data_IF_447599842061
#
_entry.id   IF_447599842061
#
_cell.length_a   1.000
_cell.length_b   1.000
_cell.length_c   1.000
_cell.angle_alpha   90.00
_cell.angle_beta   90.00
_cell.angle_gamma   90.00
#
_symmetry.space_group_name_H-M   'P 1'
#
loop_
_entity.id
_entity.type
_entity.pdbx_description
1 polymer ?
#
# COMPACT_ATOMS: atom_id res chain seq x y z
N UNK A 1 6.69 14.04 -5.11
CA UNK A 1 7.06 14.09 -3.77
C UNK A 1 8.76 14.19 -4.06
N UNK A 2 9.31 15.49 -4.50
CA UNK A 2 10.74 16.42 -4.66
C UNK A 2 10.38 17.03 -3.39
N UNK A 3 11.41 16.93 -2.29
CA UNK A 3 11.96 17.52 -1.55
C UNK A 3 13.47 17.97 -2.17
N UNK A 4 13.76 19.01 -2.37
CA UNK A 4 14.02 19.77 -3.13
C UNK A 4 15.38 20.79 -2.27
N UNK A 5 16.63 20.40 -2.09
CA UNK A 5 17.72 20.59 -1.02
C UNK A 5 18.34 20.72 0.45
N UNK A 6 19.15 19.89 0.93
CA UNK A 6 20.42 20.17 1.19
C UNK A 6 20.96 21.40 2.66
N UNK A 7 21.69 21.30 3.15
CA UNK A 7 22.83 20.49 3.59
C UNK A 7 23.21 19.47 5.04
N UNK A 8 22.33 19.69 5.71
CA UNK A 8 22.44 19.09 7.59
C UNK A 8 21.94 17.54 7.49
N UNK A 9 20.74 17.18 6.34
CA UNK A 9 20.06 16.16 6.51
C UNK A 9 21.55 14.76 5.95
N UNK A 10 21.17 13.90 7.35
CA UNK A 10 21.77 13.03 7.20
C UNK A 10 21.38 11.82 6.04
N UNK A 11 22.30 10.90 5.78
CA UNK A 11 21.62 9.76 5.01
C UNK A 11 20.71 9.42 4.85
N UNK A 12 20.10 9.00 6.55
CA UNK A 12 18.97 8.77 6.78
C UNK A 12 17.79 9.72 6.38
N UNK A 13 17.92 10.77 6.88
CA UNK A 13 16.61 11.83 6.27
C UNK A 13 16.41 11.75 4.80
N UNK A 14 17.11 11.99 4.14
CA UNK A 14 17.39 12.45 2.66
C UNK A 14 16.44 10.85 2.31
N UNK A 15 16.48 9.72 2.41
CA UNK A 15 16.09 8.49 2.01
C UNK A 15 15.02 7.97 2.77
N UNK A 16 14.74 8.33 4.10
CA UNK A 16 13.61 8.40 4.83
C UNK A 16 12.28 9.44 4.11
N UNK A 17 12.52 9.98 3.73
CA UNK A 17 11.55 11.31 3.02
C UNK A 17 11.14 10.38 1.74
N UNK A 18 11.23 9.58 1.31
CA UNK A 18 11.17 8.89 0.01
C UNK A 18 10.43 7.16 0.87
N UNK A 19 10.13 7.16 1.58
CA UNK A 19 9.58 6.05 2.58
C UNK A 19 10.73 4.70 2.49
N UNK A 20 11.66 5.07 2.07
CA UNK A 20 12.89 3.84 1.94
C UNK A 20 13.72 3.98 3.39
N UNK A 21 14.11 2.54 4.08
CA UNK A 21 14.69 2.80 5.24
C UNK A 21 16.33 2.41 4.79
N UNK A 22 17.21 3.16 4.64
CA UNK A 22 18.04 2.87 3.58
C UNK A 22 18.96 2.13 3.96
N UNK A 23 19.72 1.12 3.09
CA UNK A 23 20.54 0.12 3.74
C UNK A 23 22.26 0.47 3.69
N UNK A 24 21.86 1.73 3.07
CA UNK A 24 23.74 2.29 2.55
C UNK A 24 24.22 3.29 3.73
N UNK A 25 23.24 3.54 5.07
CA UNK A 25 23.46 4.04 5.81
C UNK A 25 24.16 3.15 7.10
N UNK A 26 23.95 1.83 7.05
CA UNK A 26 24.42 1.03 7.87
C UNK A 26 25.96 0.11 7.18
N UNK A 27 25.78 1.02 6.15
CA UNK A 27 27.30 0.56 5.55
C UNK A 27 28.44 1.95 6.06
N UNK A 28 28.03 2.89 6.24
CA UNK A 28 28.79 4.06 6.06
C UNK A 28 29.64 3.57 7.56
N UNK A 29 30.91 4.68 7.72
CA UNK A 29 32.05 4.45 8.49
C UNK A 29 31.46 5.38 9.92
N UNK A 30 30.87 6.65 9.47
CA UNK A 30 30.50 7.74 10.14
C UNK A 30 28.97 7.68 10.50
N UNK A 31 28.24 7.07 11.20
CA UNK A 31 26.86 6.79 11.04
C UNK A 31 25.71 8.64 11.31
N UNK A 32 26.58 9.49 11.76
CA UNK A 32 26.27 10.60 11.74
C UNK A 32 26.37 11.79 10.99
N UNK A 33 27.31 11.40 9.83
CA UNK A 33 27.72 12.30 8.43
C UNK A 33 26.55 13.05 8.28
N UNK A 34 26.78 14.33 7.49
CA UNK A 34 25.51 14.76 6.38
C UNK A 34 26.19 14.97 5.29
N UNK A 35 25.63 15.34 4.53
CA UNK A 35 25.94 15.04 3.10
C UNK A 35 26.97 15.85 2.39
N UNK A 36 27.05 16.82 3.06
CA UNK A 36 28.23 18.01 3.08
C UNK A 36 29.03 17.46 3.04
N UNK A 37 29.38 16.36 4.28
CA UNK A 37 30.59 16.20 4.62
C UNK A 37 31.55 15.12 3.44
N UNK A 38 30.33 14.59 2.52
CA UNK A 38 30.86 13.44 1.29
C UNK A 38 30.45 14.24 -0.11
N UNK A 39 29.75 15.11 0.19
CA UNK A 39 29.25 15.57 -1.43
C UNK A 39 30.22 16.83 -1.77
N UNK A 40 31.36 16.26 -2.33
CA UNK A 40 32.60 17.56 -2.49
C UNK A 40 32.84 17.88 -4.45
N UNK A 41 32.70 19.46 -4.24
CA UNK A 41 33.24 19.87 -5.40
C UNK A 41 34.18 19.65 -5.60
N UNK A 42 35.17 18.53 -7.00
CA UNK A 42 36.16 18.25 -7.51
C UNK A 42 36.46 18.56 -8.60
N UNK A 43 36.98 19.28 -9.08
CA UNK A 43 37.32 20.14 -10.64
C UNK A 43 36.31 20.04 -11.44
N UNK A 44 35.49 21.26 -10.83
CA UNK A 44 34.30 21.95 -10.92
C UNK A 44 33.13 20.78 -11.12
N UNK A 45 33.19 19.60 -10.77
CA UNK A 45 32.10 18.28 -10.45
C UNK A 45 32.09 18.03 -9.14
N UNK A 46 30.92 18.03 -8.63
CA UNK A 46 30.23 17.45 -7.86
C UNK A 46 30.22 16.00 -7.86
N UNK A 47 31.06 15.50 -6.61
CA UNK A 47 31.17 14.19 -6.50
C UNK A 47 30.83 13.20 -5.08
N UNK A 48 30.69 12.21 -4.88
CA UNK A 48 30.15 11.87 -3.17
C UNK A 48 31.37 10.93 -3.06
N UNK A 49 32.35 11.72 -2.17
CA UNK A 49 33.22 11.26 -1.76
C UNK A 49 32.68 10.51 -0.33
N UNK A 50 32.38 9.36 -0.32
CA UNK A 50 31.66 8.38 0.63
C UNK A 50 32.69 7.34 1.68
N UNK A 51 32.45 7.08 2.71
CA UNK A 51 33.15 6.39 3.27
C UNK A 51 32.82 5.02 3.80
N UNK A 52 32.85 4.04 2.88
CA UNK A 52 32.20 2.33 3.53
C UNK A 52 32.82 2.08 4.14
N UNK A 53 32.12 1.30 5.49
CA UNK A 53 32.76 0.14 6.30
C UNK A 53 33.15 -1.14 5.34
N UNK A 54 32.23 -1.28 4.36
CA UNK A 54 32.28 -2.65 3.52
C UNK A 54 31.30 -1.51 2.29
N UNK A 55 31.65 -1.95 1.16
CA UNK A 55 31.57 -1.62 -0.36
C UNK A 55 30.06 -2.19 -0.93
N UNK A 56 29.07 -0.75 -1.38
CA UNK A 56 27.69 -1.87 -1.50
C UNK A 56 28.16 -2.45 -2.29
N UNK A 57 27.04 -3.44 -1.91
CA UNK A 57 26.87 -4.55 -3.17
C UNK A 57 25.12 -4.92 -3.54
N UNK A 58 24.94 -5.43 -4.74
CA UNK A 58 23.13 -5.28 -4.84
C UNK A 58 22.48 -4.46 -4.88
N UNK A 59 21.72 -4.12 -3.35
CA UNK A 59 20.06 -3.22 -3.36
C UNK A 59 20.98 -1.66 -3.30
N UNK A 60 22.30 -2.05 -2.00
CA UNK A 60 23.24 -0.95 -1.78
C UNK A 60 23.58 -0.26 -2.87
N UNK A 61 23.42 -0.56 -4.09
CA UNK A 61 23.86 -0.10 -5.39
C UNK A 61 22.90 1.01 -5.93
N UNK A 62 21.80 0.31 -5.84
CA UNK A 62 20.20 0.82 -6.05
C UNK A 62 20.19 1.83 -5.26
N UNK A 63 20.24 2.26 -4.18
CA UNK A 63 19.95 2.93 -2.94
C UNK A 63 20.54 4.00 -3.21
N UNK A 64 22.27 3.43 -3.83
CA UNK A 64 23.02 4.74 -3.88
C UNK A 64 22.81 5.61 -4.82
N UNK A 65 22.58 4.59 -6.01
CA UNK A 65 22.30 5.25 -7.02
C UNK A 65 21.04 6.63 -7.29
N UNK A 66 20.19 5.99 -6.77
CA UNK A 66 19.15 6.76 -6.25
C UNK A 66 19.47 7.81 -5.44
N UNK A 67 20.08 7.71 -4.48
CA UNK A 67 20.55 8.96 -3.61
C UNK A 67 21.57 9.72 -4.57
N UNK A 68 22.36 9.64 -4.97
CA UNK A 68 23.48 10.00 -6.17
C UNK A 68 22.63 11.16 -7.03
N UNK A 69 21.47 10.09 -7.52
CA UNK A 69 20.63 10.90 -8.80
C UNK A 69 20.08 12.25 -8.16
N UNK A 70 19.78 12.32 -6.81
CA UNK A 70 18.60 12.64 -5.57
C UNK A 70 19.72 14.47 -5.35
N UNK A 71 20.98 13.92 -5.50
CA UNK A 71 21.54 15.33 -4.76
C UNK A 71 22.84 15.63 -6.00
N UNK A 72 22.37 15.02 -7.49
CA UNK A 72 23.33 15.20 -8.37
C UNK A 72 23.41 17.07 -8.92
N UNK A 73 22.13 17.51 -8.63
CA UNK A 73 22.07 18.87 -9.11
C UNK A 73 22.11 19.87 -7.74
N UNK A 74 22.49 19.42 -7.28
CA UNK A 74 22.89 20.43 -5.72
C UNK A 74 23.85 21.04 -5.60
N UNK A 75 23.60 22.55 -5.35
CA UNK A 75 24.89 23.14 -5.20
C UNK A 75 24.79 23.26 -3.57
N UNK A 76 26.04 23.30 -2.58
CA UNK A 76 25.90 23.29 -1.51
C UNK A 76 26.87 24.78 -1.87
N UNK A 77 25.77 25.64 -0.87
CA UNK A 77 26.59 27.71 -0.19
C UNK A 77 26.93 27.42 1.15
N UNK A 78 27.93 27.58 1.54
CA UNK A 78 28.70 27.43 2.66
C UNK A 78 28.45 29.09 3.21
N UNK A 79 27.80 30.02 2.48
CA UNK A 79 27.06 31.31 2.93
C UNK A 79 25.69 31.03 3.66
N UNK A 80 24.70 30.32 3.63
CA UNK A 80 23.52 30.10 3.68
C UNK A 80 23.14 29.33 4.70
N UNK A 81 22.56 29.07 5.94
CA UNK A 81 21.92 28.63 7.10
C UNK A 81 20.42 27.61 6.37
N UNK A 82 20.83 26.31 7.11
CA UNK A 82 19.51 25.44 6.48
C UNK A 82 18.28 25.89 6.73
N UNK A 83 17.65 25.38 5.92
CA UNK A 83 16.43 25.62 6.18
C UNK A 83 15.30 24.11 5.29
N UNK A 84 14.28 24.16 6.34
CA UNK A 84 13.40 23.40 5.95
C UNK A 84 12.25 24.33 5.12
N UNK A 85 12.15 23.68 3.95
CA UNK A 85 11.18 24.33 2.72
C UNK A 85 9.90 23.51 2.33
N UNK A 86 9.04 24.32 2.19
CA UNK A 86 7.66 23.18 2.23
C UNK A 86 7.65 23.25 0.18
N UNK A 87 7.95 22.32 -0.73
CA UNK A 87 7.66 22.56 -1.92
C UNK A 87 6.38 22.69 -2.58
N UNK A 88 5.23 23.14 -1.85
CA UNK A 88 4.05 22.36 -2.16
C UNK A 88 3.10 24.20 -2.20
N UNK A 89 3.92 25.18 -1.31
CA UNK A 89 3.61 26.60 -1.30
C UNK A 89 4.13 27.67 -1.87
N UNK A 90 4.09 28.40 -2.28
CA UNK A 90 5.06 29.67 -2.76
C UNK A 90 5.69 30.73 -1.37
N UNK A 91 5.49 30.40 -0.14
CA UNK A 91 5.10 31.01 1.23
C UNK A 91 6.46 30.29 2.09
N UNK A 92 6.86 29.46 1.25
CA UNK A 92 7.88 28.29 1.68
C UNK A 92 7.47 27.52 3.50
N UNK A 93 6.48 27.88 4.21
CA UNK A 93 5.99 27.27 5.32
C UNK A 93 5.51 26.24 5.07
N UNK A 94 5.61 25.12 5.96
CA UNK A 94 4.79 23.95 6.31
C UNK A 94 3.33 24.46 6.86
N UNK A 95 1.99 24.35 6.39
CA UNK A 95 0.62 24.77 7.10
C UNK A 95 0.05 23.32 6.77
N UNK A 96 -0.05 22.30 8.15
CA UNK A 96 -0.89 21.66 8.74
C UNK A 96 -2.36 21.25 8.00
N UNK A 97 -3.15 22.38 7.39
CA UNK A 97 -4.04 21.95 6.56
C UNK A 97 -4.13 21.76 5.81
N UNK A 98 -2.74 21.72 4.88
CA UNK A 98 -2.51 21.32 3.61
C UNK A 98 -1.51 20.13 3.25
N UNK A 99 -0.94 19.27 4.88
CA UNK A 99 -0.83 18.34 4.24
C UNK A 99 -2.07 17.51 5.12
N UNK A 100 -3.24 17.41 5.72
CA UNK A 100 -4.69 17.07 5.49
C UNK A 100 -4.71 17.17 3.90
N UNK A 101 -4.98 18.38 3.69
CA UNK A 101 -5.25 17.95 2.36
C UNK A 101 -4.72 17.76 0.69
N UNK A 102 -3.38 17.47 1.21
CA UNK A 102 -2.73 17.02 0.49
C UNK A 102 -2.17 15.42 0.79
N UNK A 103 -2.94 14.72 1.48
CA UNK A 103 -3.09 13.60 1.93
C UNK A 103 -4.32 13.34 1.76
N UNK A 104 -5.88 14.13 1.44
CA UNK A 104 -6.79 13.81 1.09
C UNK A 104 -7.03 14.14 -0.13
N UNK A 105 -5.85 14.03 -1.35
CA UNK A 105 -6.31 13.61 -2.31
C UNK A 105 -6.15 12.64 -2.65
N UNK A 106 -6.18 11.92 -1.34
CA UNK A 106 -7.10 10.20 -1.26
C UNK A 106 -8.55 10.92 -1.67
N UNK A 107 -9.28 10.76 -2.53
CA UNK A 107 -10.86 11.10 -2.78
C UNK A 107 -11.30 9.70 -1.74
N UNK A 108 -12.66 9.91 -1.70
CA UNK A 108 -13.32 8.95 -0.74
C UNK A 108 -12.99 7.64 -1.64
N UNK A 109 -11.89 6.95 -1.42
CA UNK A 109 -11.68 5.61 -1.74
C UNK A 109 -12.37 4.47 -1.15
N UNK A 110 -13.33 4.75 -0.17
CA UNK A 110 -14.57 3.73 -0.09
C UNK A 110 -15.04 4.54 0.94
N UNK A 111 -16.68 3.87 0.81
CA UNK A 111 -17.59 3.60 1.85
C UNK A 111 -17.51 3.31 3.30
N UNK A 112 -17.56 4.30 4.11
CA UNK A 112 -17.29 3.62 5.27
C UNK A 112 -19.23 2.97 5.95
N UNK A 113 -19.05 2.01 6.27
CA UNK A 113 -20.41 1.34 6.57
C UNK A 113 -20.57 1.35 8.48
N UNK A 114 -21.36 1.78 9.10
CA UNK A 114 -21.52 1.71 10.51
C UNK A 114 -22.64 0.54 11.10
N UNK A 115 -22.73 -0.29 9.73
CA UNK A 115 -23.18 -1.82 9.96
C UNK A 115 -22.77 -2.91 10.11
N UNK A 116 -21.40 -2.66 9.68
CA UNK A 116 -20.51 -3.48 10.18
C UNK A 116 -18.79 -3.03 11.15
N UNK A 117 -18.42 -4.59 11.37
CA UNK A 117 -17.71 -4.41 12.53
C UNK A 117 -16.39 -3.74 12.02
N UNK A 118 -15.83 -2.75 12.94
CA UNK A 118 -14.43 -1.62 12.39
C UNK A 118 -13.50 -2.67 11.92
N UNK A 119 -13.56 -3.84 12.29
CA UNK A 119 -12.08 -4.22 11.87
C UNK A 119 -12.36 -4.68 9.65
N UNK A 120 -13.60 -4.93 9.88
CA UNK A 120 -14.14 -5.13 8.28
C UNK A 120 -13.47 -4.10 7.29
N UNK A 121 -14.31 -2.63 8.03
CA UNK A 121 -14.66 -1.48 7.17
C UNK A 121 -13.04 -0.88 7.21
N UNK A 122 -12.14 -1.40 7.99
CA UNK A 122 -10.39 -1.05 8.08
C UNK A 122 -9.61 -1.97 7.07
N UNK A 123 -10.30 -3.34 7.09
CA UNK A 123 -9.82 -4.18 5.67
C UNK A 123 -10.18 -3.43 4.45
N UNK A 124 -11.02 -2.77 3.90
CA UNK A 124 -11.45 -2.59 3.54
C UNK A 124 -11.38 -0.96 2.69
N UNK A 125 -11.11 -0.22 3.93
CA UNK A 125 -9.91 0.78 3.62
C UNK A 125 -8.71 0.90 2.97
N UNK A 126 -7.80 -0.20 3.71
CA UNK A 126 -6.75 -1.10 3.38
C UNK A 126 -6.67 -1.21 1.77
N UNK A 127 -7.86 -1.73 1.54
CA UNK A 127 -8.16 -2.59 0.18
C UNK A 127 -8.20 -1.26 -1.01
N UNK A 128 -8.89 -0.17 -0.76
CA UNK A 128 -8.99 0.92 -1.01
C UNK A 128 -7.76 1.78 -1.60
N UNK A 129 -6.88 1.83 -0.74
CA UNK A 129 -5.59 2.33 -0.92
C UNK A 129 -3.96 1.36 -1.57
N UNK A 130 -4.63 0.03 -1.98
CA UNK A 130 -4.19 -0.86 -2.02
C UNK A 130 -2.94 -1.27 -1.11
N UNK A 131 -3.00 -1.45 0.14
CA UNK A 131 -2.13 -1.31 1.02
C UNK A 131 -1.85 -2.40 1.82
N UNK A 132 -2.57 -3.72 1.32
CA UNK A 132 -3.09 -5.31 2.24
C UNK A 132 -1.54 -5.76 2.24
N UNK A 133 -0.92 -6.74 3.01
CA UNK A 133 -0.02 -7.02 2.73
C UNK A 133 0.23 -8.53 2.06
N UNK A 134 -0.55 -7.82 0.26
CA UNK A 134 0.25 -9.03 -0.72
C UNK A 134 1.87 -8.56 -0.50
N UNK A 135 2.24 -10.06 -0.96
CA UNK A 135 3.86 -9.90 -1.49
C UNK A 135 3.91 -8.86 -2.49
N UNK A 136 3.39 -8.27 -3.95
CA UNK A 136 3.59 -7.60 -3.66
C UNK A 136 4.19 -5.74 -3.60
N UNK A 137 2.99 -5.86 -2.26
CA UNK A 137 2.93 -4.43 -1.71
C UNK A 137 3.88 -4.67 -0.27
N UNK A 138 4.19 -6.15 0.05
CA UNK A 138 5.46 -6.56 0.63
C UNK A 138 6.92 -5.72 -0.07
N UNK A 139 7.20 -6.23 -0.74
CA UNK A 139 8.28 -5.89 -1.85
C UNK A 139 8.90 -4.81 -2.33
N UNK A 140 7.18 -3.61 -2.55
CA UNK A 140 7.19 -2.67 -3.02
C UNK A 140 7.92 -1.59 -1.82
N UNK A 141 7.80 -2.36 -0.44
CA UNK A 141 8.09 -1.68 0.96
C UNK A 141 9.02 -2.11 1.45
N UNK A 142 10.27 -3.38 0.58
CA UNK A 142 11.64 -3.62 0.92
C UNK A 142 11.72 -5.20 1.74
N UNK A 143 10.59 -5.35 1.88
CA UNK A 143 9.97 -6.46 2.81
C UNK A 143 10.21 -7.80 1.86
N UNK A 144 11.53 -8.51 1.09
CA UNK A 144 11.67 -9.57 0.36
C UNK A 144 11.10 -10.66 0.56
N UNK A 145 10.06 -11.20 -0.20
CA UNK A 145 9.67 -12.74 -0.56
C UNK A 145 10.01 -13.39 -1.65
N UNK A 146 10.20 -14.37 -0.76
CA UNK A 146 11.28 -15.61 -2.00
C UNK A 146 10.74 -15.63 -3.59
N UNK A 147 8.91 -15.27 -3.54
CA UNK A 147 8.28 -14.77 -4.75
C UNK A 147 7.21 -13.69 -5.08
N UNK A 148 7.65 -12.74 -5.93
CA UNK A 148 6.80 -11.83 -6.36
C UNK A 148 5.50 -12.38 -6.88
N UNK A 149 5.69 -13.66 -7.20
CA UNK A 149 3.95 -14.20 -7.81
C UNK A 149 3.01 -14.73 -6.83
N UNK A 150 1.96 -14.25 -7.24
CA UNK A 150 0.61 -15.07 -6.32
C UNK A 150 0.94 -16.84 -6.14
N UNK A 151 0.61 -16.39 -5.04
CA UNK A 151 0.91 -18.09 -4.44
C UNK A 151 -0.20 -18.89 -4.67
N UNK A 152 -1.32 -18.71 -5.84
CA UNK A 152 -2.51 -19.34 -6.01
C UNK A 152 -2.45 -19.79 -7.44
N UNK A 153 -1.56 -19.04 -8.69
CA UNK A 153 -2.05 -18.86 -10.14
C UNK A 153 -0.44 -19.05 -10.41
N UNK A 154 0.86 -18.70 -9.58
CA UNK A 154 2.01 -18.62 -10.43
C UNK A 154 2.36 -17.92 -11.64
N UNK A 155 1.41 -16.96 -12.31
CA UNK A 155 1.71 -16.68 -13.22
C UNK A 155 1.53 -15.13 -13.69
N UNK A 156 1.46 -14.46 -12.85
CA UNK A 156 1.77 -13.26 -12.68
C UNK A 156 1.73 -11.91 -11.47
N UNK A 157 2.49 -11.06 -11.35
CA UNK A 157 2.48 -9.91 -10.35
C UNK A 157 1.20 -9.09 -10.23
N UNK A 158 0.43 -9.60 -9.24
CA UNK A 158 -1.29 -8.69 -9.63
C UNK A 158 -1.58 -8.23 -8.31
N UNK A 159 -2.01 -7.32 -8.77
CA UNK A 159 -3.10 -5.78 -7.90
C UNK A 159 -3.58 -6.49 -6.47
N UNK A 160 -4.08 -6.07 -5.53
CA UNK A 160 -5.25 -6.02 -4.38
C UNK A 160 -6.21 -7.08 -5.32
N UNK A 161 -6.88 -6.37 -6.19
CA UNK A 161 -8.13 -6.97 -7.44
C UNK A 161 -7.70 -8.38 -7.35
N UNK A 162 -6.81 -8.73 -8.27
CA UNK A 162 -6.73 -10.31 -8.96
C UNK A 162 -7.09 -10.92 -7.45
N UNK A 163 -6.45 -10.82 -6.44
CA UNK A 163 -6.69 -11.81 -5.37
C UNK A 163 -8.14 -11.68 -4.65
N UNK A 164 -8.61 -10.57 -4.92
CA UNK A 164 -10.05 -10.58 -3.51
C UNK A 164 -11.22 -11.29 -5.11
N UNK A 165 -10.94 -10.58 -6.06
CA UNK A 165 -12.47 -10.70 -6.78
C UNK A 165 -11.87 -11.28 -8.19
N UNK A 166 -10.83 -11.41 -8.94
CA UNK A 166 -10.63 -12.14 -10.50
C UNK A 166 -10.09 -13.25 -10.56
N UNK A 167 -9.52 -13.56 -9.63
CA UNK A 167 -9.04 -14.95 -9.17
C UNK A 167 -9.92 -16.47 -8.93
N UNK A 168 -9.97 -17.16 -10.34
CA UNK A 168 -10.71 -18.16 -10.71
C UNK A 168 -11.42 -19.16 -9.54
N UNK A 169 -11.02 -19.23 -8.31
CA UNK A 169 -11.48 -19.76 -7.09
C UNK A 169 -12.19 -19.04 -6.20
N UNK A 170 -12.01 -17.79 -6.61
CA UNK A 170 -12.97 -16.83 -5.92
C UNK A 170 -14.36 -16.08 -6.90
N UNK A 171 -13.88 -15.89 -7.92
CA UNK A 171 -15.01 -16.08 -8.43
C UNK A 171 -16.52 -16.42 -8.55
N UNK A 172 -16.33 -18.23 -8.25
CA UNK A 172 -17.85 -18.56 -7.52
C UNK A 172 -18.13 -18.32 -6.63
N UNK A 173 -17.22 -18.19 -5.59
CA UNK A 173 -17.46 -17.30 -4.36
C UNK A 173 -18.98 -15.84 -4.50
N UNK A 174 -18.09 -15.20 -5.14
CA UNK A 174 -19.06 -13.90 -5.62
C UNK A 174 -20.07 -14.42 -6.39
N UNK A 175 -20.20 -15.25 -7.30
CA UNK A 175 -21.40 -15.44 -8.02
C UNK A 175 -22.55 -16.42 -7.10
N UNK A 176 -22.09 -16.68 -6.30
CA UNK A 176 -22.98 -17.08 -5.11
C UNK A 176 -23.39 -16.12 -4.47
N UNK A 177 -22.61 -15.18 -4.07
CA UNK A 177 -23.14 -14.12 -3.08
C UNK A 177 -24.41 -13.00 -3.96
N UNK A 178 -24.12 -13.03 -5.38
CA UNK A 178 -24.64 -12.77 -6.22
C UNK A 178 -26.22 -13.33 -6.38
N UNK A 179 -26.37 -14.87 -6.44
CA UNK A 179 -27.17 -15.31 -6.85
C UNK A 179 -27.80 -15.25 -5.25
N UNK A 180 -27.07 -15.66 -4.05
CA UNK A 180 -28.01 -15.83 -2.59
C UNK A 180 -29.35 -14.22 -2.84
N UNK A 181 -28.90 -12.77 -2.84
CA UNK A 181 -29.52 -11.18 -3.40
C UNK A 181 -30.09 -11.70 -4.47
N UNK A 182 -30.25 -12.47 -5.31
CA UNK A 182 -31.43 -12.83 -6.62
C UNK A 182 -30.97 -11.74 -7.59
N UNK A 183 -29.97 -11.09 -7.51
CA UNK A 183 -28.93 -10.56 -8.54
C UNK A 183 -28.29 -10.63 -9.75
N UNK A 184 -28.22 -10.30 -10.78
CA UNK A 184 -27.22 -10.07 -11.89
C UNK A 184 -25.80 -10.48 -11.33
N UNK A 185 -24.98 -10.93 -11.59
CA UNK A 185 -23.69 -10.92 -11.55
C UNK A 185 -22.90 -9.34 -12.53
N UNK A 186 -22.18 -8.58 -12.55
CA UNK A 186 -21.71 -7.70 -13.35
C UNK A 186 -21.09 -8.46 -14.48
N UNK A 187 -21.27 -7.68 -15.83
CA UNK A 187 -20.62 -8.09 -16.93
C UNK A 187 -18.94 -8.06 -16.76
N UNK A 188 -18.52 -6.99 -16.03
CA UNK A 188 -16.91 -7.44 -15.89
C UNK A 188 -16.81 -7.28 -14.33
N UNK A 189 -15.30 -7.73 -13.94
CA UNK A 189 -14.87 -8.13 -12.33
C UNK A 189 -14.32 -6.94 -12.19
N UNK A 190 -13.40 -5.82 -13.14
CA UNK A 190 -12.41 -4.87 -12.70
C UNK A 190 -13.03 -3.80 -12.06
N UNK A 191 -14.44 -3.54 -12.68
CA UNK A 191 -15.76 -2.30 -11.88
C UNK A 191 -16.24 -2.75 -10.73
N UNK A 192 -16.31 -3.94 -10.92
CA UNK A 192 -16.57 -4.75 -9.63
C UNK A 192 -16.12 -4.20 -7.62
N UNK A 193 -14.74 -4.47 -7.53
CA UNK A 193 -13.76 -4.03 -6.73
C UNK A 193 -14.74 -2.35 -6.48
N UNK A 194 -14.45 -1.39 -7.21
CA UNK A 194 -14.57 -0.12 -6.99
C UNK A 194 -16.35 0.04 -6.79
N UNK A 195 -17.51 -0.73 -6.94
CA UNK A 195 -18.50 -0.69 -6.86
C UNK A 195 -18.87 -0.80 -5.54
N UNK A 196 -18.17 -2.09 -5.26
CA UNK A 196 -18.75 -2.54 -3.29
C UNK A 196 -17.34 -1.37 -2.41
N UNK A 197 -16.25 -1.04 -3.07
CA UNK A 197 -15.82 0.31 -2.49
C UNK A 197 -16.63 1.83 -2.63
N UNK A 198 -17.15 2.03 -3.08
CA UNK A 198 -17.79 3.14 -3.36
C UNK A 198 -19.37 2.91 -2.85
N UNK A 199 -19.87 1.86 -2.50
CA UNK A 199 -21.13 1.47 -2.42
C UNK A 199 -22.17 1.51 -3.12
N UNK A 200 -21.68 1.52 -4.90
CA UNK A 200 -22.91 1.75 -5.59
C UNK A 200 -23.00 0.26 -6.69
N UNK A 201 -23.29 -1.00 -5.54
CA UNK A 201 -23.41 -1.82 -6.21
C UNK A 201 -25.14 -1.98 -7.06
N UNK A 202 -25.44 -2.08 -6.32
CA UNK A 202 -27.34 -1.92 -7.31
C UNK A 202 -27.80 -1.29 -6.19
N UNK A 203 -28.80 -0.10 -6.96
CA UNK A 203 -30.26 0.23 -6.40
C UNK A 203 -31.31 -0.24 -6.19
N UNK A 204 -31.22 -0.84 -4.93
CA UNK A 204 -32.59 -1.57 -4.36
C UNK A 204 -34.18 -0.78 -4.04
N UNK A 205 -33.77 0.65 -4.57
CA UNK A 205 -35.06 1.64 -3.85
C UNK A 205 -34.99 1.97 -2.79
N UNK A 206 -34.31 0.77 -1.66
CA UNK A 206 -33.85 1.93 -0.16
C UNK A 206 -32.35 1.79 0.31
N UNK A 207 -32.32 2.87 0.61
CA UNK A 207 -31.00 3.38 0.98
C UNK A 207 -30.48 2.48 2.62
N UNK A 208 -30.96 1.73 3.39
CA UNK A 208 -30.77 0.73 4.37
C UNK A 208 -30.22 -0.66 3.65
N UNK A 209 -31.54 -0.57 2.72
CA UNK A 209 -31.37 -2.02 1.74
C UNK A 209 -30.13 -2.20 1.45
N UNK A 210 -29.54 -0.95 0.56
CA UNK A 210 -28.20 -1.04 -0.29
C UNK A 210 -27.08 -0.89 0.52
N UNK A 211 -27.10 0.03 1.92
CA UNK A 211 -26.45 -0.23 2.85
C UNK A 211 -25.81 -1.33 3.47
N UNK A 212 -27.18 -2.67 3.46
CA UNK A 212 -26.87 -4.06 4.13
C UNK A 212 -26.09 -4.91 2.93
N UNK A 213 -26.43 -4.62 1.62
CA UNK A 213 -25.95 -5.19 0.20
C UNK A 213 -24.59 -4.68 0.74
N UNK A 214 -24.46 -3.33 0.87
CA UNK A 214 -23.04 -3.07 0.61
C UNK A 214 -22.44 -3.75 1.92
N UNK A 215 -22.16 -3.87 2.91
CA UNK A 215 -22.33 -4.54 4.09
C UNK A 215 -21.87 -6.31 3.89
N UNK A 216 -22.41 -6.88 3.19
CA UNK A 216 -22.53 -8.29 2.72
C UNK A 216 -21.17 -8.36 1.33
N UNK A 217 -20.88 -7.49 1.06
CA UNK A 217 -20.18 -7.13 0.00
C UNK A 217 -18.78 -7.15 0.65
N UNK A 218 -18.48 -6.15 1.36
CA UNK A 218 -17.36 -5.63 2.48
C UNK A 218 -17.34 -6.61 3.25
N UNK A 219 -18.42 -7.34 3.92
CA UNK A 219 -17.88 -8.60 4.46
C UNK A 219 -17.25 -9.73 3.74
N UNK A 220 -17.84 -10.04 2.41
CA UNK A 220 -17.03 -10.43 1.46
C UNK A 220 -15.53 -10.29 1.37
N UNK A 221 -15.05 -9.10 0.84
CA UNK A 221 -13.80 -8.78 0.83
C UNK A 221 -12.73 -9.43 1.85
N UNK A 222 -13.71 -9.40 3.18
CA UNK A 222 -12.67 -9.19 4.37
C UNK A 222 -12.83 -11.23 4.87
N UNK A 223 -13.76 -11.90 4.07
CA UNK A 223 -13.82 -13.31 4.33
C UNK A 223 -12.47 -13.50 2.89
N UNK A 224 -12.90 -13.32 2.04
CA UNK A 224 -11.89 -13.88 1.05
C UNK A 224 -10.30 -13.61 1.40
N UNK A 225 -9.70 -12.51 1.61
CA UNK A 225 -9.06 -12.22 2.54
C UNK A 225 -8.32 -12.54 3.49
N UNK A 226 -9.12 -13.76 4.36
CA UNK A 226 -8.73 -14.25 5.51
C UNK A 226 -8.80 -15.84 5.23
N UNK A 227 -9.26 -15.96 4.44
CA UNK A 227 -8.94 -17.31 3.50
C UNK A 227 -7.67 -17.40 3.04
N UNK A 228 -7.67 -16.30 1.98
CA UNK A 228 -6.27 -15.90 0.77
C UNK A 228 -5.35 -16.41 2.02
N UNK A 229 -5.37 -15.71 3.19
CA UNK A 229 -4.22 -15.47 3.82
C UNK A 229 -3.79 -17.17 4.78
N UNK A 230 -4.93 -17.77 5.19
CA UNK A 230 -5.24 -19.56 5.50
C UNK A 230 -3.98 -20.18 4.05
N UNK A 231 -4.76 -20.06 3.43
CA UNK A 231 -4.02 -20.52 1.99
C UNK A 231 -2.31 -20.49 2.04
N UNK A 232 -2.00 -19.05 1.98
CA UNK A 232 -0.71 -18.70 1.66
C UNK A 232 -0.19 -18.98 3.15
N UNK A 233 -0.02 -19.64 3.99
CA UNK A 233 0.16 -19.74 5.51
C UNK A 233 0.03 -21.30 5.71
N UNK A 234 -0.54 -22.26 4.61
CA UNK A 234 -0.51 -23.38 4.72
C UNK A 234 0.16 -24.52 4.67
N UNK A 235 0.99 -25.15 5.48
CA UNK A 235 1.89 -26.46 4.67
C UNK A 235 1.57 -27.05 3.79
N UNK A 236 2.81 -27.96 2.48
CA UNK A 236 2.13 -28.10 1.75
C UNK A 236 1.12 -29.35 1.67
N UNK A 237 1.06 -30.06 2.63
CA UNK A 237 -0.01 -31.02 2.57
C UNK A 237 -1.32 -30.56 3.12
N UNK A 238 -1.71 -29.37 3.27
CA UNK A 238 -2.89 -28.85 3.75
C UNK A 238 -3.16 -27.91 2.87
N UNK A 239 -2.21 -27.08 1.67
CA UNK A 239 -2.80 -26.57 0.64
C UNK A 239 -3.88 -26.08 0.00
N UNK A 240 -4.12 -27.74 -0.41
CA UNK A 240 -5.12 -28.43 -1.33
C UNK A 240 -6.46 -28.62 -0.59
N UNK A 241 -6.12 -28.84 0.90
CA UNK A 241 -7.77 -28.83 1.61
C UNK A 241 -8.17 -27.31 1.66
N UNK A 242 -7.19 -26.20 2.20
CA UNK A 242 -7.26 -24.68 2.23
C UNK A 242 -7.75 -24.07 1.01
N UNK A 243 -7.52 -24.45 0.11
CA UNK A 243 -7.69 -24.20 -1.24
C UNK A 243 -9.40 -24.34 -1.50
N UNK A 244 -9.78 -25.95 -1.54
CA UNK A 244 -10.69 -25.60 -1.90
C UNK A 244 -12.37 -25.99 0.12
N UNK A 245 -11.89 -24.90 0.86
CA UNK A 245 -12.31 -25.15 1.64
C UNK A 245 -14.02 -23.96 1.31
N UNK A 246 -14.89 -24.27 1.35
CA UNK A 246 -15.86 -23.63 1.07
C UNK A 246 -15.80 -22.27 2.40
N UNK A 247 -15.96 -21.16 1.74
CA UNK A 247 -16.16 -19.68 2.43
C UNK A 247 -17.30 -19.18 2.35
N UNK A 248 -18.30 -19.57 1.59
CA UNK A 248 -19.89 -19.15 1.38
C UNK A 248 -20.77 -18.79 2.97
N UNK A 249 -20.56 -19.95 3.42
CA UNK A 249 -21.67 -20.28 4.53
C UNK A 249 -21.25 -19.52 5.65
N UNK A 250 -20.06 -18.44 5.50
CA UNK A 250 -19.46 -18.10 6.57
C UNK A 250 -20.25 -16.18 6.34
N UNK A 251 -20.43 -16.20 5.15
CA UNK A 251 -20.94 -14.52 4.52
C UNK A 251 -22.31 -14.77 5.35
N UNK A 252 -23.07 -15.88 5.37
CA UNK A 252 -24.41 -16.03 5.58
C UNK A 252 -24.77 -15.64 7.23
N UNK A 253 -23.75 -16.32 8.60
CA UNK A 253 -23.88 -15.67 9.60
C UNK A 253 -23.79 -14.71 10.28
N UNK A 254 -25.11 -14.65 10.93
CA UNK A 254 -25.70 -12.74 11.51
C UNK A 254 -24.76 -12.56 12.43
N UNK A 255 -23.43 -13.25 12.27
CA UNK A 255 -22.52 -12.02 13.46
C UNK A 255 -22.17 -10.75 12.70
N UNK A 256 -22.38 -10.42 11.60
CA UNK A 256 -21.95 -9.18 11.15
C UNK A 256 -22.46 -8.24 11.43
N UNK A 257 -23.70 -7.70 11.42
CA UNK A 257 -24.92 -6.92 11.75
C UNK A 257 -24.45 -6.46 13.38
N UNK A 258 -23.59 -5.45 13.41
CA UNK A 258 -23.56 -4.29 14.52
C UNK A 258 -24.83 -3.84 14.66
N UNK A 259 -25.23 -4.67 15.68
CA UNK A 259 -26.25 -4.78 16.74
C UNK A 259 -27.31 -3.35 15.94
N UNK A 260 -28.48 -3.46 15.45
CA UNK A 260 -29.34 -2.45 14.99
C UNK A 260 -29.64 -1.30 15.98
N UNK A 261 -29.39 -0.06 16.16
CA UNK A 261 -30.13 0.91 17.12
C UNK A 261 -31.68 0.34 17.07
N UNK A 262 -32.14 0.02 17.48
CA UNK A 262 -33.52 -0.08 18.00
C UNK A 262 -34.43 1.44 17.95
#
# INVERSE_FOLDING_TARGET
MTVVEIPNLTLEDTMASQGKLPKTVSLENEPDCIISDHWVLDNETWCGRWSWRIPPRGRALDDLASLVSLIDNMVLSPANDDKWVWDRDASDAFKVKELFLSQHSLGSHHVWNSWIPRKINICVWYVSIDRLPTRFNLASRGINSVSNQCPFCELETKTTCHSLIAYHAVIPFWMMVWSWWQLAPPISFPSFLSSILMGSLVNLGSPNLNKILNGVFQRGLWLVWKWRNKVVQATPDFHTTMLNEDIFPYIQRLEFVARFPC
#
